data_IF_477265836019
#
_entry.id   IF_477265836019
#
_cell.length_a   1.000
_cell.length_b   1.000
_cell.length_c   1.000
_cell.angle_alpha   90.00
_cell.angle_beta   90.00
_cell.angle_gamma   90.00
#
_symmetry.space_group_name_H-M   'P 1'
#
loop_
_entity.id
_entity.type
_entity.pdbx_description
1 polymer ?
#
# COMPACT_ATOMS: atom_id res chain seq x y z
N UNK A 1 15.03 -48.91 -3.84
CA UNK A 1 15.48 -47.81 -4.24
C UNK A 1 14.92 -47.28 -5.35
N UNK A 2 13.71 -47.70 -6.09
CA UNK A 2 12.64 -46.82 -6.93
C UNK A 2 11.66 -46.13 -6.23
N UNK A 3 11.56 -46.41 -4.69
CA UNK A 3 10.30 -45.44 -4.39
C UNK A 3 10.92 -43.94 -3.99
N UNK A 4 12.26 -43.76 -3.48
CA UNK A 4 12.81 -42.46 -3.37
C UNK A 4 13.01 -41.72 -4.63
N UNK A 5 12.98 -42.11 -5.54
CA UNK A 5 13.88 -41.22 -6.49
C UNK A 5 12.62 -40.54 -7.14
N UNK A 6 10.99 -40.72 -7.06
CA UNK A 6 9.97 -40.08 -7.62
C UNK A 6 9.37 -38.85 -6.26
N UNK A 7 9.94 -39.24 -5.29
CA UNK A 7 9.59 -37.96 -4.58
C UNK A 7 10.89 -37.01 -4.39
N UNK A 8 11.81 -37.18 -4.64
CA UNK A 8 13.19 -36.23 -5.00
C UNK A 8 12.49 -35.53 -6.82
N UNK A 9 11.80 -36.16 -7.11
CA UNK A 9 11.46 -35.46 -8.67
C UNK A 9 10.05 -34.64 -8.48
N UNK A 10 9.50 -35.00 -7.46
CA UNK A 10 8.33 -33.90 -7.07
C UNK A 10 8.76 -32.42 -6.41
N UNK A 11 9.60 -32.76 -4.97
CA UNK A 11 9.99 -32.21 -5.00
C UNK A 11 10.94 -30.41 -5.90
N UNK A 12 11.33 -30.65 -6.87
CA UNK A 12 11.86 -30.11 -7.60
C UNK A 12 10.80 -29.37 -8.39
N UNK A 13 9.46 -29.65 -8.69
CA UNK A 13 8.67 -29.40 -9.34
C UNK A 13 8.17 -28.39 -8.33
N UNK A 14 7.94 -28.35 -7.47
CA UNK A 14 7.62 -26.97 -6.14
C UNK A 14 8.54 -26.05 -6.16
N UNK A 15 10.04 -26.12 -6.36
CA UNK A 15 11.16 -25.09 -6.20
C UNK A 15 11.02 -24.27 -7.54
N UNK A 16 10.52 -24.99 -8.63
CA UNK A 16 10.77 -24.37 -10.11
C UNK A 16 9.51 -23.34 -10.07
N UNK A 17 8.27 -22.70 -9.32
CA UNK A 17 7.39 -22.36 -9.38
C UNK A 17 7.42 -21.24 -8.72
N UNK A 18 8.84 -21.47 -7.45
CA UNK A 18 8.62 -19.99 -6.69
C UNK A 18 9.94 -18.92 -7.61
N UNK A 19 10.18 -19.00 -8.36
CA UNK A 19 11.56 -17.68 -9.04
C UNK A 19 11.10 -17.59 -10.64
N UNK A 20 9.77 -17.12 -11.04
CA UNK A 20 9.40 -16.09 -11.95
C UNK A 20 8.40 -15.53 -12.10
N UNK A 21 8.36 -14.85 -11.05
CA UNK A 21 7.34 -13.82 -10.72
C UNK A 21 7.88 -12.67 -11.76
N UNK A 22 7.77 -12.28 -12.65
CA UNK A 22 7.62 -11.21 -13.69
C UNK A 22 6.64 -9.81 -12.77
N UNK A 23 7.63 -8.83 -12.31
CA UNK A 23 7.47 -7.81 -11.53
C UNK A 23 6.36 -7.41 -12.21
N UNK A 24 5.33 -7.54 -12.73
CA UNK A 24 4.54 -7.05 -13.10
C UNK A 24 3.75 -6.08 -11.73
N UNK A 25 4.35 -5.11 -11.66
CA UNK A 25 3.32 -4.03 -10.42
C UNK A 25 2.09 -3.98 -11.14
N UNK A 26 1.71 -3.85 -9.64
CA UNK A 26 -0.12 -3.71 -10.03
C UNK A 26 -0.71 -2.66 -11.04
N UNK A 27 -1.57 -3.16 -11.94
CA UNK A 27 -2.01 -2.46 -13.04
C UNK A 27 -2.27 -1.12 -12.57
N UNK A 28 -2.29 0.21 -11.37
CA UNK A 28 -2.84 1.04 -11.52
C UNK A 28 -1.23 1.90 -10.89
N UNK A 29 -0.29 1.61 -10.86
CA UNK A 29 0.68 1.72 -11.09
C UNK A 29 2.16 1.96 -12.13
N UNK A 30 2.53 2.84 -12.75
CA UNK A 30 2.78 3.38 -13.91
C UNK A 30 4.54 2.72 -13.79
N UNK A 31 5.08 2.05 -14.78
CA UNK A 31 5.79 1.46 -15.22
C UNK A 31 7.08 2.71 -15.15
N UNK A 32 7.99 1.60 -13.62
CA UNK A 32 8.93 2.73 -13.04
C UNK A 32 8.87 3.51 -11.76
N UNK A 33 7.59 3.45 -11.79
CA UNK A 33 7.33 4.39 -10.34
C UNK A 33 7.16 3.44 -9.12
N UNK A 34 7.36 2.35 -9.30
CA UNK A 34 7.22 0.95 -8.19
C UNK A 34 8.83 1.35 -7.40
N UNK A 35 9.52 1.23 -7.89
CA UNK A 35 11.31 1.85 -7.31
C UNK A 35 11.04 3.07 -6.85
N UNK A 36 10.13 4.44 -7.21
CA UNK A 36 10.60 5.29 -6.54
C UNK A 36 9.53 5.84 -4.91
N UNK A 37 10.00 6.34 -4.54
CA UNK A 37 9.67 7.04 -3.28
C UNK A 37 8.15 7.32 -3.21
N UNK A 38 7.35 6.88 -2.66
CA UNK A 38 6.48 7.38 -2.37
C UNK A 38 5.98 9.14 -1.22
N UNK A 39 5.49 9.82 -1.92
CA UNK A 39 5.03 11.21 -1.53
C UNK A 39 3.72 11.37 -1.11
N UNK A 40 2.75 10.54 -1.59
CA UNK A 40 1.66 10.52 -1.66
C UNK A 40 1.06 9.64 -2.42
N UNK A 41 -0.20 9.04 -1.56
CA UNK A 41 -0.56 7.71 -2.28
C UNK A 41 -2.29 7.72 -1.95
N UNK A 42 -3.36 7.59 -3.02
CA UNK A 42 -4.34 7.52 -2.43
C UNK A 42 -5.20 6.61 -3.28
N UNK A 43 -6.15 5.72 -2.77
CA UNK A 43 -6.71 4.67 -3.81
C UNK A 43 -8.04 4.53 -3.26
N UNK A 44 -9.34 4.08 -4.25
CA UNK A 44 -10.26 3.73 -3.98
C UNK A 44 -10.03 2.47 -4.49
N UNK A 45 -11.50 1.29 -3.31
CA UNK A 45 -10.99 0.21 -3.88
C UNK A 45 -12.76 -0.15 -3.99
N UNK A 46 -12.99 -0.95 -5.16
CA UNK A 46 -14.32 -1.42 -5.21
C UNK A 46 -14.47 -2.51 -5.58
N UNK A 47 -15.29 -4.02 -4.96
CA UNK A 47 -15.47 -4.82 -5.01
C UNK A 47 -13.86 -5.96 -4.55
N UNK A 48 -13.15 -5.40 -3.80
CA UNK A 48 -11.62 -5.65 -3.48
C UNK A 48 -10.43 -5.61 -4.56
N UNK A 49 -10.62 -4.74 -5.31
CA UNK A 49 -10.00 -4.18 -6.54
C UNK A 49 -9.96 -2.58 -6.39
N UNK A 50 -8.70 -1.95 -6.98
CA UNK A 50 -8.68 -0.80 -7.14
C UNK A 50 -9.64 0.06 -8.01
N UNK A 51 -9.90 0.81 -7.74
CA UNK A 51 -11.16 1.18 -9.14
C UNK A 51 -10.20 2.65 -9.61
N UNK A 52 -9.93 3.74 -8.90
CA UNK A 52 -9.15 4.84 -8.88
C UNK A 52 -7.84 4.71 -7.57
N UNK A 53 -6.76 5.44 -8.38
CA UNK A 53 -5.84 5.85 -7.33
C UNK A 53 -4.92 7.22 -7.91
N UNK A 54 -4.36 7.93 -7.01
CA UNK A 54 -3.70 9.48 -7.27
C UNK A 54 -2.61 9.58 -6.35
N UNK A 55 -1.76 9.43 -6.95
CA UNK A 55 -0.41 9.09 -6.04
C UNK A 55 0.88 9.97 -6.55
N UNK A 56 1.82 10.03 -5.97
CA UNK A 56 2.91 11.38 -6.51
C UNK A 56 4.08 10.50 -5.80
N UNK A 57 5.05 10.58 -6.48
CA UNK A 57 6.55 10.08 -6.19
C UNK A 57 7.60 11.24 -6.37
N UNK A 58 8.70 10.40 -5.88
CA UNK A 58 9.64 11.49 -6.07
C UNK A 58 10.47 10.88 -7.61
N UNK A 59 10.30 12.33 -8.42
CA UNK A 59 11.31 11.76 -9.97
C UNK A 59 12.28 12.44 -10.08
N UNK A 60 12.86 12.45 -10.83
CA UNK A 60 14.74 12.72 -11.45
C UNK A 60 14.79 13.89 -11.00
N UNK A 61 13.57 14.43 -11.86
CA UNK A 61 13.52 16.34 -12.09
C UNK A 61 12.45 16.86 -11.19
N UNK A 62 12.10 16.08 -9.88
CA UNK A 62 11.13 16.55 -8.85
C UNK A 62 9.92 15.75 -8.96
N UNK A 63 8.85 15.83 -8.23
CA UNK A 63 7.99 15.11 -7.86
C UNK A 63 7.23 14.97 -9.32
N UNK A 64 6.48 13.81 -9.21
CA UNK A 64 5.38 13.27 -10.91
C UNK A 64 4.52 12.85 -9.95
N UNK A 65 3.17 13.31 -10.52
CA UNK A 65 2.30 12.77 -10.47
C UNK A 65 1.13 11.84 -11.51
N UNK A 66 0.57 10.77 -11.19
CA UNK A 66 -0.10 9.96 -11.91
C UNK A 66 -1.38 9.76 -11.50
N UNK A 67 -2.31 9.55 -12.03
CA UNK A 67 -3.58 9.14 -11.69
C UNK A 67 -3.94 7.86 -12.43
N UNK A 68 -4.71 7.05 -11.58
CA UNK A 68 -5.62 5.48 -12.60
C UNK A 68 -6.53 6.27 -12.85
N UNK A 69 -7.37 5.35 -13.02
CA UNK A 69 -9.08 4.77 -13.24
C UNK A 69 -8.56 3.56 -14.49
N UNK A 70 -9.73 2.49 -13.86
CA UNK A 70 -10.52 1.11 -14.60
C UNK A 70 -10.44 1.09 -16.25
N UNK A 71 -10.91 2.48 -16.59
CA UNK A 71 -11.84 2.86 -18.09
C UNK A 71 -10.07 3.64 -18.77
N UNK A 72 -9.52 4.35 -18.01
CA UNK A 72 -7.98 5.03 -18.42
C UNK A 72 -6.75 4.18 -18.52
N UNK A 73 -6.86 3.46 -17.13
CA UNK A 73 -5.51 3.06 -16.89
C UNK A 73 -4.56 4.30 -16.43
N UNK A 74 -3.59 4.08 -16.25
CA UNK A 74 -2.53 5.33 -15.55
C UNK A 74 -2.33 6.15 -16.58
N UNK A 75 -1.94 7.71 -15.98
CA UNK A 75 -1.97 8.65 -16.82
C UNK A 75 -0.92 9.28 -15.91
N UNK A 76 0.16 10.24 -16.44
CA UNK A 76 0.81 10.94 -16.28
C UNK A 76 -0.08 12.62 -16.01
N UNK A 77 -0.10 13.06 -15.02
CA UNK A 77 -0.32 14.58 -14.53
C UNK A 77 0.63 15.32 -14.53
N UNK A 78 0.67 16.61 -15.45
CA UNK A 78 1.66 17.77 -15.24
C UNK A 78 0.73 19.27 -14.92
N UNK A 79 1.56 19.58 -13.76
CA UNK A 79 1.09 20.69 -13.51
C UNK A 79 0.21 21.18 -11.90
N UNK A 80 -0.13 19.61 -11.65
CA UNK A 80 -1.14 19.89 -10.14
C UNK A 80 -1.02 18.76 -9.37
N UNK A 81 -0.61 20.07 -8.11
CA UNK A 81 -1.00 19.62 -7.04
C UNK A 81 1.13 18.97 -6.51
N UNK A 82 1.70 18.46 -7.62
CA UNK A 82 3.23 17.49 -7.38
C UNK A 82 4.10 18.75 -6.34
N UNK A 83 4.12 19.70 -7.30
CA UNK A 83 5.46 20.83 -6.69
C UNK A 83 5.07 21.49 -5.16
N UNK A 84 3.63 20.80 -4.30
CA UNK A 84 3.46 21.22 -3.23
C UNK A 84 4.20 19.94 -2.26
N UNK A 85 4.64 19.08 -3.06
CA UNK A 85 5.37 17.39 -2.29
C UNK A 85 7.12 18.19 -2.21
N UNK A 86 7.22 18.64 -3.12
CA UNK A 86 8.84 19.36 -3.16
C UNK A 86 9.22 19.13 -2.15
N UNK A 87 10.41 18.83 -2.21
CA UNK A 87 11.43 19.02 -0.50
C UNK A 87 10.85 17.96 0.68
N UNK A 88 9.46 16.87 0.29
CA UNK A 88 9.19 16.01 0.75
C UNK A 88 10.26 14.83 0.67
N UNK A 89 10.63 14.10 1.81
CA UNK A 89 11.08 12.81 1.23
C UNK A 89 10.21 11.30 1.87
N UNK A 90 9.60 10.65 1.07
CA UNK A 90 9.19 9.71 1.38
C UNK A 90 10.24 8.41 1.88
N UNK A 91 9.67 7.63 2.61
CA UNK A 91 10.37 6.78 3.31
C UNK A 91 9.98 5.40 2.19
N UNK A 92 9.09 5.17 2.21
CA UNK A 92 8.40 3.56 1.63
C UNK A 92 8.35 4.16 -0.11
N UNK A 93 8.75 3.15 -0.42
CA UNK A 93 8.70 2.84 -2.02
C UNK A 93 7.12 2.75 -2.64
N UNK A 94 6.83 3.27 -3.71
CA UNK A 94 5.38 2.74 -4.35
C UNK A 94 5.23 0.98 -3.93
N UNK A 95 6.45 0.26 -4.69
CA UNK A 95 5.85 -1.37 -4.28
C UNK A 95 5.84 -1.74 -3.03
N UNK A 96 6.70 -0.60 -1.84
CA UNK A 96 5.72 -0.81 -0.28
C UNK A 96 4.54 -0.43 0.19
N UNK A 97 3.91 0.37 -0.24
CA UNK A 97 2.73 1.11 -0.15
C UNK A 97 2.07 0.15 -1.34
N UNK A 98 2.39 -0.63 -2.39
CA UNK A 98 1.55 -1.70 -2.98
C UNK A 98 1.34 -3.06 -2.30
N UNK A 99 1.98 -3.11 -1.53
CA UNK A 99 2.51 -4.75 -0.81
C UNK A 99 1.22 -4.28 0.77
N UNK A 100 1.31 -3.37 1.31
CA UNK A 100 0.86 -2.63 2.73
C UNK A 100 -0.69 -2.73 2.24
N UNK A 101 -0.72 -1.79 0.80
CA UNK A 101 -2.33 -1.66 0.25
C UNK A 101 -3.48 -2.73 0.16
N UNK A 102 -2.63 -4.18 -0.43
CA UNK A 102 -2.75 -5.43 -0.65
C UNK A 102 -2.96 -6.06 0.56
N UNK A 103 -2.47 -6.05 1.65
CA UNK A 103 -2.27 -6.69 3.18
C UNK A 103 -4.17 -5.42 3.62
N UNK A 104 -4.21 -4.63 3.64
CA UNK A 104 -5.46 -4.10 3.88
C UNK A 104 -6.34 -4.00 3.17
N UNK A 105 -6.32 -4.72 1.59
CA UNK A 105 -7.40 -4.85 0.82
C UNK A 105 -8.18 -6.55 1.72
N UNK A 106 -7.08 -7.33 1.51
CA UNK A 106 -7.48 -8.36 2.39
C UNK A 106 -8.25 -8.41 3.44
N UNK A 107 -7.65 -7.79 4.67
CA UNK A 107 -7.96 -7.44 5.90
C UNK A 107 -9.51 -6.94 6.25
N UNK A 108 -9.98 -5.67 5.09
CA UNK A 108 -10.76 -4.81 5.56
C UNK A 108 -12.42 -5.60 5.35
N UNK A 109 -12.99 -6.49 4.47
CA UNK A 109 -13.67 -7.04 4.52
C UNK A 109 -14.03 -7.89 6.09
N UNK A 110 -12.97 -8.68 6.45
CA UNK A 110 -13.29 -9.16 7.81
C UNK A 110 -13.50 -8.43 8.86
N UNK A 111 -12.74 -7.30 8.96
CA UNK A 111 -12.31 -6.46 9.73
C UNK A 111 -13.26 -5.13 10.35
N UNK A 112 -13.64 -5.35 9.04
CA UNK A 112 -14.62 -3.80 8.64
C UNK A 112 -16.05 -3.65 8.08
N UNK A 113 -16.68 -4.93 8.11
CA UNK A 113 -17.75 -5.20 7.14
C UNK A 113 -18.68 -4.19 6.57
N UNK A 114 -18.51 -3.33 7.06
CA UNK A 114 -19.42 -1.94 6.54
C UNK A 114 -18.73 -1.14 5.65
N UNK A 115 -17.68 -1.67 5.22
CA UNK A 115 -16.61 -1.07 4.00
C UNK A 115 -16.51 -2.52 2.95
N UNK A 116 -16.80 -3.26 3.38
CA UNK A 116 -16.74 -4.45 2.13
C UNK A 116 -16.41 -3.99 0.94
N UNK A 117 -17.78 -3.11 0.75
CA UNK A 117 -17.93 -3.11 -1.00
C UNK A 117 -17.72 -1.80 -1.22
N UNK A 118 -17.05 -0.85 -0.95
CA UNK A 118 -16.22 0.43 -1.18
C UNK A 118 -15.86 1.04 -0.21
N UNK A 119 -14.45 1.26 -0.40
CA UNK A 119 -13.21 2.22 0.88
C UNK A 119 -12.44 2.94 -0.22
N UNK A 120 -11.31 4.16 0.58
CA UNK A 120 -10.63 4.27 0.39
C UNK A 120 -9.23 4.29 1.12
N UNK A 121 -8.17 4.31 0.33
CA UNK A 121 -7.02 4.04 1.59
C UNK A 121 -6.40 5.04 0.64
N UNK A 122 -5.61 5.97 1.88
CA UNK A 122 -4.89 6.75 1.90
C UNK A 122 -3.38 6.82 2.76
N UNK A 123 -2.10 7.20 2.19
CA UNK A 123 -1.14 7.12 3.32
C UNK A 123 -1.57 8.64 3.40
N UNK A 124 -0.50 9.06 4.88
CA UNK A 124 0.11 9.94 5.78
C UNK A 124 1.33 10.00 5.73
N UNK A 125 2.27 11.48 5.28
CA UNK A 125 3.72 11.50 5.55
C UNK A 125 3.80 11.14 7.29
N UNK A 126 5.10 10.31 7.75
CA UNK A 126 5.49 10.76 9.08
C UNK A 126 5.53 12.25 10.03
N UNK A 127 5.15 13.49 9.12
CA UNK A 127 5.24 15.14 9.69
C UNK A 127 3.68 15.04 9.51
N UNK A 128 2.89 14.50 9.27
CA UNK A 128 1.26 14.54 9.48
C UNK A 128 1.01 13.86 10.47
N UNK A 129 1.22 12.33 10.54
CA UNK A 129 0.73 11.10 10.81
C UNK A 129 0.35 11.43 12.49
N UNK A 130 1.45 12.16 13.32
CA UNK A 130 1.61 12.13 14.79
C UNK A 130 1.07 13.31 15.15
N UNK A 131 0.06 14.60 14.33
CA UNK A 131 -0.10 15.68 14.98
C UNK A 131 -1.47 15.69 16.04
N UNK A 132 -1.95 14.73 16.09
CA UNK A 132 -2.74 14.27 17.05
C UNK A 132 -2.81 12.82 17.59
N UNK A 133 -3.65 12.50 18.63
CA UNK A 133 -3.41 11.29 19.16
C UNK A 133 -5.10 10.78 18.52
N UNK A 134 -4.76 9.38 18.43
CA UNK A 134 -5.86 8.74 17.80
C UNK A 134 -6.40 7.86 18.46
N UNK A 135 -7.43 7.02 18.73
CA UNK A 135 -8.08 6.10 19.49
C UNK A 135 -8.51 5.11 18.83
N UNK A 136 -8.89 3.84 19.12
CA UNK A 136 -9.18 2.36 18.29
C UNK A 136 -7.94 2.46 16.90
N UNK A 137 -7.47 2.98 16.69
CA UNK A 137 -6.18 2.78 15.87
C UNK A 137 -5.65 1.15 15.43
N UNK A 138 -4.89 0.84 14.25
CA UNK A 138 -4.04 -0.60 14.24
C UNK A 138 -2.70 -0.33 13.88
N UNK A 139 -2.00 -1.53 14.23
CA UNK A 139 -0.26 -0.98 13.42
C UNK A 139 -0.50 -2.44 12.21
N UNK A 140 0.41 -1.75 11.24
CA UNK A 140 0.97 -2.29 10.25
C UNK A 140 2.38 -2.92 10.81
N UNK A 141 2.95 -4.07 10.49
CA UNK A 141 4.49 -4.35 11.02
C UNK A 141 4.72 -4.64 9.32
N UNK A 142 6.14 -3.88 9.68
CA UNK A 142 6.81 -4.23 8.10
C UNK A 142 7.68 -5.61 8.31
N UNK A 143 7.86 -6.29 9.62
CA UNK A 143 8.49 -7.61 9.50
C UNK A 143 8.14 -8.21 9.56
N UNK A 144 6.55 -7.71 9.95
CA UNK A 144 5.40 -9.23 10.13
C UNK A 144 4.30 -9.41 9.31
N UNK A 145 4.17 -8.38 8.48
CA UNK A 145 3.39 -7.93 7.45
C UNK A 145 1.73 -8.42 7.86
N UNK A 146 1.80 -7.94 9.54
CA UNK A 146 0.13 -8.40 9.94
C UNK A 146 0.00 -6.92 10.29
N UNK A 147 -1.64 -6.65 10.64
CA UNK A 147 -2.35 -5.58 11.15
C UNK A 147 -3.15 -6.12 12.62
N UNK A 148 -2.77 -5.25 13.24
CA UNK A 148 -3.06 -6.23 15.00
C UNK A 148 -3.91 -4.58 15.33
N UNK A 149 -4.81 -5.31 16.28
CA UNK A 149 -5.28 -3.78 16.96
C UNK A 149 -4.31 -2.97 17.58
N UNK A 150 -4.56 -1.94 18.19
CA UNK A 150 -3.71 -1.04 19.26
C UNK A 150 -4.35 -0.98 20.47
N UNK A 151 -3.45 -1.29 21.75
CA UNK A 151 -4.40 -1.01 23.21
C UNK A 151 -3.61 0.57 23.28
N UNK A 152 -4.23 1.46 23.26
CA UNK A 152 -3.91 2.84 23.82
C UNK A 152 -3.36 3.81 22.57
N UNK A 153 -2.23 4.25 23.11
CA UNK A 153 -1.64 5.44 22.27
C UNK A 153 -0.42 5.07 21.55
N UNK A 154 -0.62 4.83 20.09
CA UNK A 154 0.78 4.46 19.27
C UNK A 154 2.01 5.07 19.91
N UNK A 155 3.29 4.10 20.45
CA UNK A 155 4.07 4.63 20.78
C UNK A 155 5.56 3.61 19.99
N UNK A 156 4.89 3.20 18.85
CA UNK A 156 6.20 2.71 18.09
C UNK A 156 6.61 3.92 17.11
N UNK A 157 7.68 3.25 15.83
CA UNK A 157 8.16 3.82 14.80
C UNK A 157 7.66 5.10 14.59
N UNK A 158 7.88 6.28 14.45
CA UNK A 158 7.35 7.01 13.46
C UNK A 158 7.86 7.70 11.88
N UNK A 159 8.72 6.58 11.85
CA UNK A 159 9.59 6.77 10.59
C UNK A 159 8.28 6.79 9.44
N UNK A 160 7.37 5.79 9.45
CA UNK A 160 6.90 5.64 8.11
C UNK A 160 5.39 6.04 7.90
N UNK A 161 4.81 6.64 8.85
CA UNK A 161 3.24 7.59 8.89
C UNK A 161 2.61 6.21 9.41
N UNK A 162 0.97 6.78 8.51
CA UNK A 162 0.25 5.73 8.53
C UNK A 162 -0.38 6.03 7.04
N UNK A 163 -1.51 5.14 7.37
CA UNK A 163 -2.50 4.67 6.28
C UNK A 163 -3.93 5.00 7.42
N UNK A 164 -4.73 5.89 6.00
CA UNK A 164 -6.15 6.32 6.62
C UNK A 164 -7.16 5.13 5.97
N UNK A 165 -7.67 4.85 6.00
CA UNK A 165 -8.79 3.99 5.92
C UNK A 165 -10.22 4.81 5.98
N UNK A 166 -11.28 5.02 4.75
CA UNK A 166 -12.16 5.95 4.94
C UNK A 166 -13.10 5.04 4.12
N UNK A 167 -14.98 5.16 4.60
CA UNK A 167 -15.70 4.72 3.41
C UNK A 167 -16.63 6.13 3.05
N UNK A 168 -17.78 6.05 2.59
CA UNK A 168 -18.31 7.28 1.79
C UNK A 168 -18.95 7.73 2.89
N UNK A 169 -19.59 7.03 3.96
CA UNK A 169 -20.01 7.32 5.47
C UNK A 169 -19.13 6.41 6.69
N UNK A 170 -19.38 7.29 7.77
CA UNK A 170 -18.27 6.79 8.99
C UNK A 170 -17.09 7.27 9.13
N UNK A 171 -16.35 7.26 10.68
CA UNK A 171 -14.93 7.49 11.15
C UNK A 171 -14.08 6.57 10.01
N UNK A 172 -13.05 7.59 9.61
CA UNK A 172 -11.43 7.01 9.32
C UNK A 172 -11.05 6.41 10.19
N UNK A 173 -10.26 5.05 9.69
CA UNK A 173 -9.98 4.42 10.27
C UNK A 173 -8.28 4.36 10.44
N UNK A 174 -7.27 4.43 11.56
CA UNK A 174 -6.09 4.97 11.35
C UNK A 174 -5.30 3.75 11.48
N UNK A 175 -4.53 3.42 10.63
CA UNK A 175 -3.22 2.21 10.68
C UNK A 175 -1.88 2.44 10.91
N UNK A 176 -1.54 2.49 11.57
CA UNK A 176 0.21 3.42 12.11
C UNK A 176 0.99 2.43 10.99
N UNK A 177 2.26 2.40 10.20
CA UNK A 177 3.04 1.67 10.14
C UNK A 177 4.38 1.74 10.65
N UNK A 178 4.65 0.21 11.49
CA UNK A 178 6.10 -0.11 12.21
C UNK A 178 6.75 -1.13 11.25
N UNK A 179 8.02 -0.10 12.25
CA UNK A 179 9.61 -0.96 11.42
C UNK A 179 9.68 -2.60 11.95
#
# INVERSE_FOLDING_TARGET
>A
MKRILCFMLALCICACLAACGDGDSAKWIENGAADKLALKCSVNVKGGVVSNANYIVAGDNGPENYVYSTDKGVQRVEGDGASDYSGLDGVLTMADLERIFETIMQWVPENLPDRKSYYGIATLLPKYAFLEPVENAYVYSLETKEITALDGLYAGSQEYGSISIGALEGSMVTVYIDG
#
